data_IF_868668996959
#
_entry.id   IF_868668996959
#
_cell.length_a   1.000
_cell.length_b   1.000
_cell.length_c   1.000
_cell.angle_alpha   90.00
_cell.angle_beta   90.00
_cell.angle_gamma   90.00
#
_symmetry.space_group_name_H-M   'P 1'
#
loop_
_entity.id
_entity.type
_entity.pdbx_description
1 polymer ?
#
# COMPACT_ATOMS: atom_id res chain seq x y z
N UNK A 1 -15.45 -7.30 -29.93
CA UNK A 1 -15.85 -7.79 -29.10
C UNK A 1 -14.57 -8.92 -28.80
N UNK A 2 -14.46 -9.26 -28.17
CA UNK A 2 -13.62 -9.84 -27.97
C UNK A 2 -13.42 -10.56 -27.29
N UNK A 3 -13.98 -11.70 -26.36
CA UNK A 3 -13.99 -12.57 -25.95
C UNK A 3 -14.86 -13.84 -26.44
N UNK A 4 -13.87 -14.53 -27.11
CA UNK A 4 -14.72 -15.56 -27.95
C UNK A 4 -14.67 -17.05 -27.30
N UNK A 5 -15.04 -16.86 -26.35
CA UNK A 5 -15.53 -18.14 -25.70
C UNK A 5 -14.75 -19.12 -24.88
N UNK A 6 -13.52 -18.20 -24.52
CA UNK A 6 -13.15 -18.40 -23.05
C UNK A 6 -13.67 -17.62 -21.91
N UNK A 7 -13.71 -18.16 -20.86
CA UNK A 7 -13.62 -17.67 -19.27
C UNK A 7 -12.76 -16.27 -19.33
N UNK A 8 -13.07 -14.92 -18.65
CA UNK A 8 -11.99 -14.30 -18.65
C UNK A 8 -11.44 -14.48 -17.18
N UNK A 9 -9.89 -14.47 -16.91
CA UNK A 9 -9.27 -15.24 -15.69
C UNK A 9 -10.16 -14.11 -14.39
N UNK A 10 -10.18 -14.80 -13.18
CA UNK A 10 -10.87 -13.77 -12.03
C UNK A 10 -9.61 -12.79 -11.76
N UNK A 11 -11.04 -11.81 -11.72
CA UNK A 11 -9.73 -10.24 -11.23
C UNK A 11 -9.15 -10.49 -10.07
N UNK A 12 -7.82 -9.82 -9.83
CA UNK A 12 -7.07 -10.11 -8.82
C UNK A 12 -7.16 -8.64 -8.37
N UNK A 13 -7.73 -8.68 -6.51
CA UNK A 13 -7.62 -7.68 -5.87
C UNK A 13 -6.65 -6.91 -5.62
N UNK A 14 -6.51 -5.31 -6.26
CA UNK A 14 -5.35 -4.58 -6.00
C UNK A 14 -5.55 -3.17 -5.64
N UNK A 15 -4.69 -2.91 -4.91
CA UNK A 15 -4.70 -1.14 -4.71
C UNK A 15 -3.77 -0.34 -5.20
N UNK A 16 -4.35 0.81 -5.71
CA UNK A 16 -3.43 1.99 -6.10
C UNK A 16 -3.43 3.14 -5.03
N UNK A 17 -2.40 3.98 -4.54
CA UNK A 17 -2.74 5.29 -3.87
C UNK A 17 -2.22 6.01 -4.80
N UNK A 18 -2.72 7.22 -4.77
CA UNK A 18 -1.71 8.54 -5.29
C UNK A 18 -1.48 9.81 -4.02
N UNK A 19 -0.37 9.91 -4.30
CA UNK A 19 0.31 10.26 -3.05
C UNK A 19 0.51 11.75 -3.68
N UNK A 20 0.71 12.96 -2.91
CA UNK A 20 1.05 14.04 -3.97
C UNK A 20 1.74 15.12 -2.47
N UNK A 21 2.62 16.08 -2.77
CA UNK A 21 2.55 16.79 -2.15
C UNK A 21 2.41 18.42 -3.19
N UNK A 22 2.23 19.10 -1.57
CA UNK A 22 2.78 20.41 -2.41
C UNK A 22 4.00 21.35 -2.84
N UNK A 23 4.21 21.84 -3.99
CA UNK A 23 5.54 22.19 -4.16
C UNK A 23 6.04 23.61 -3.19
N UNK A 24 7.26 23.40 -2.45
CA UNK A 24 7.30 24.11 -1.47
C UNK A 24 7.61 25.64 -1.88
N UNK A 25 8.22 25.68 -3.63
CA UNK A 25 8.52 26.89 -4.58
C UNK A 25 7.26 27.15 -4.94
N UNK A 26 6.38 26.66 -4.81
CA UNK A 26 4.81 27.80 -5.26
C UNK A 26 4.28 26.63 -6.47
N UNK A 27 4.51 26.05 -7.15
CA UNK A 27 3.80 25.48 -8.14
C UNK A 27 3.54 24.34 -8.41
N UNK A 28 2.76 23.81 -9.15
CA UNK A 28 1.53 22.81 -9.08
C UNK A 28 2.37 21.72 -8.31
N UNK A 29 1.47 20.88 -7.55
CA UNK A 29 1.98 19.94 -6.67
C UNK A 29 2.74 18.47 -7.56
N UNK A 30 3.30 18.08 -6.86
CA UNK A 30 4.15 16.96 -7.26
C UNK A 30 3.19 15.97 -6.71
N UNK A 31 3.61 14.46 -7.81
CA UNK A 31 2.94 13.25 -7.35
C UNK A 31 4.24 12.19 -7.43
N UNK A 32 3.58 11.13 -6.39
CA UNK A 32 5.10 10.31 -6.09
C UNK A 32 4.57 9.62 -6.96
N UNK A 33 5.47 9.08 -8.00
CA UNK A 33 5.96 8.05 -8.63
C UNK A 33 6.43 6.78 -8.22
N UNK A 34 6.62 5.44 -8.89
CA UNK A 34 7.40 4.60 -8.87
C UNK A 34 7.98 3.96 -9.86
N UNK A 35 9.37 3.90 -10.13
CA UNK A 35 10.12 3.29 -11.64
C UNK A 35 9.25 1.56 -11.00
N UNK A 36 8.70 0.68 -12.45
CA UNK A 36 8.72 -0.60 -11.93
C UNK A 36 10.19 -1.01 -12.81
N UNK A 37 10.66 -2.02 -12.10
CA UNK A 37 11.72 -3.08 -12.37
C UNK A 37 11.34 -3.48 -14.23
N UNK A 38 12.62 -2.97 -14.50
CA UNK A 38 12.49 -3.21 -16.09
C UNK A 38 12.50 -4.74 -16.43
N UNK A 39 12.78 -5.64 -15.74
CA UNK A 39 12.59 -6.84 -15.39
C UNK A 39 11.18 -7.89 -15.56
N UNK A 40 9.94 -6.63 -15.09
CA UNK A 40 8.66 -7.12 -14.74
C UNK A 40 8.04 -7.57 -16.06
N UNK A 41 7.07 -8.26 -16.09
CA UNK A 41 7.05 -8.70 -17.67
C UNK A 41 6.00 -8.24 -18.25
N UNK A 42 4.85 -7.20 -17.00
CA UNK A 42 3.93 -6.30 -17.40
C UNK A 42 4.28 -4.61 -17.11
N UNK A 43 4.49 -3.63 -17.87
CA UNK A 43 5.32 -2.40 -18.10
C UNK A 43 6.37 -1.96 -16.82
N UNK A 44 7.34 -3.00 -17.60
CA UNK A 44 8.57 -2.72 -16.75
C UNK A 44 9.56 -1.78 -17.53
N UNK A 45 9.99 -1.19 -16.52
CA UNK A 45 10.87 0.11 -16.53
C UNK A 45 9.52 1.74 -16.75
N UNK A 46 8.59 1.52 -16.51
CA UNK A 46 7.30 2.49 -16.65
C UNK A 46 7.19 3.10 -14.95
N UNK A 47 6.84 4.20 -14.92
CA UNK A 47 6.63 4.71 -13.72
C UNK A 47 5.28 4.75 -13.51
N UNK A 48 4.55 4.09 -12.37
CA UNK A 48 3.41 3.98 -11.49
C UNK A 48 3.16 4.51 -10.35
N UNK A 49 1.47 4.80 -9.83
CA UNK A 49 1.59 5.08 -8.73
C UNK A 49 1.98 3.63 -7.74
N UNK A 50 2.37 3.89 -6.69
CA UNK A 50 2.59 3.23 -5.31
C UNK A 50 1.23 1.94 -5.74
N UNK A 51 1.58 1.01 -5.13
CA UNK A 51 0.10 -0.03 -5.03
C UNK A 51 0.90 -1.38 -5.51
N UNK A 52 -0.63 -2.52 -5.30
CA UNK A 52 0.12 -3.70 -5.53
C UNK A 52 -1.09 -4.72 -5.31
N UNK A 53 -1.55 -6.11 -5.08
CA UNK A 53 -1.82 -7.06 -4.77
C UNK A 53 -2.80 -6.88 -3.32
N UNK A 54 -3.50 -7.13 -2.88
CA UNK A 54 -4.45 -7.23 -1.63
C UNK A 54 -3.95 -8.63 -1.41
N UNK A 55 -3.38 -8.44 -0.57
CA UNK A 55 -2.85 -9.63 0.06
C UNK A 55 -4.17 -10.62 1.10
N UNK A 56 -4.03 -12.00 1.43
CA UNK A 56 -4.84 -12.28 2.20
C UNK A 56 -4.87 -11.97 3.86
N UNK A 57 -3.53 -11.56 4.11
CA UNK A 57 -3.28 -11.16 5.06
C UNK A 57 -3.71 -9.65 5.67
N UNK A 58 -3.86 -8.54 4.10
CA UNK A 58 -4.54 -7.46 4.49
C UNK A 58 -5.81 -7.76 4.74
N UNK A 59 -6.56 -8.76 3.88
CA UNK A 59 -7.81 -9.03 4.55
C UNK A 59 -8.60 -9.34 5.84
N UNK A 60 -7.49 -10.31 6.39
CA UNK A 60 -7.05 -10.74 7.82
C UNK A 60 -7.42 -9.72 8.65
N UNK A 61 -6.43 -8.58 8.31
CA UNK A 61 -6.63 -7.13 9.19
C UNK A 61 -7.81 -6.53 8.98
N UNK A 62 -7.92 -6.17 7.67
CA UNK A 62 -9.28 -5.56 7.60
C UNK A 62 -10.29 -6.10 8.44
N UNK A 63 -10.88 -7.31 8.22
CA UNK A 63 -11.51 -8.08 9.07
C UNK A 63 -11.57 -7.27 10.74
N UNK A 64 -10.64 -7.33 11.24
CA UNK A 64 -10.30 -7.26 12.70
C UNK A 64 -10.18 -5.44 13.27
N UNK A 65 -10.09 -4.49 12.19
CA UNK A 65 -10.22 -3.28 12.20
C UNK A 65 -11.50 -2.73 11.93
N UNK A 66 -12.33 -3.59 11.10
CA UNK A 66 -13.00 -2.80 10.33
C UNK A 66 -14.80 -1.92 11.43
N UNK A 67 -14.76 -2.81 12.61
CA UNK A 67 -15.85 -2.21 13.64
C UNK A 67 -15.24 -0.92 14.10
N UNK A 68 -13.70 -0.79 13.70
CA UNK A 68 -13.13 0.52 14.93
C UNK A 68 -12.98 1.60 13.84
N UNK A 69 -12.59 1.02 12.69
CA UNK A 69 -12.62 2.12 11.48
C UNK A 69 -14.06 2.63 10.86
N UNK A 70 -14.92 1.96 10.54
CA UNK A 70 -16.09 2.12 10.37
C UNK A 70 -16.80 1.66 8.78
N UNK A 71 -15.02 1.17 8.51
CA UNK A 71 -15.35 0.66 7.23
C UNK A 71 -15.53 -0.58 6.43
N UNK A 72 -16.32 -0.59 5.43
CA UNK A 72 -16.19 -2.56 5.27
C UNK A 72 -15.08 -3.27 5.51
N UNK A 73 -14.80 -4.69 5.45
CA UNK A 73 -13.54 -5.21 5.73
C UNK A 73 -13.18 -5.27 4.19
N UNK A 74 -14.00 -5.17 3.08
CA UNK A 74 -12.99 -5.19 2.07
C UNK A 74 -12.43 -4.00 1.58
N UNK A 75 -13.07 -2.78 1.92
CA UNK A 75 -12.52 -1.55 1.73
C UNK A 75 -11.07 -1.12 2.61
N UNK A 76 -11.36 -1.53 4.00
CA UNK A 76 -10.54 -1.65 4.89
C UNK A 76 -8.84 -2.02 4.49
N UNK A 77 -9.13 -3.32 3.77
CA UNK A 77 -8.30 -4.37 3.22
C UNK A 77 -7.25 -3.87 2.66
N UNK A 78 -8.38 -3.30 0.90
CA UNK A 78 -7.80 -2.25 0.25
C UNK A 78 -6.96 -1.21 0.35
N UNK A 79 -7.49 -0.06 1.61
CA UNK A 79 -6.30 0.44 2.26
C UNK A 79 -5.21 0.16 3.22
N UNK A 80 -5.52 -1.17 3.72
CA UNK A 80 -4.26 -1.33 4.14
C UNK A 80 -2.74 -2.05 3.35
N UNK A 81 -3.76 -2.45 2.30
CA UNK A 81 -2.60 -2.75 1.67
C UNK A 81 -1.63 -1.41 0.51
N UNK A 82 -2.87 -0.53 0.35
CA UNK A 82 -2.07 0.67 -0.21
C UNK A 82 -1.04 1.54 0.44
N UNK A 83 -1.35 1.09 1.88
CA UNK A 83 -0.81 1.71 3.18
C UNK A 83 0.70 0.59 3.26
N UNK A 84 0.81 -0.63 3.07
CA UNK A 84 1.85 -1.95 3.25
C UNK A 84 2.82 -1.38 2.00
N UNK A 85 2.08 -1.28 0.76
CA UNK A 85 2.76 -1.68 -0.44
C UNK A 85 3.63 0.33 -0.47
N UNK A 86 2.96 1.06 0.14
CA UNK A 86 4.21 2.39 -0.19
C UNK A 86 5.11 2.10 0.76
N UNK A 87 5.14 1.77 2.25
CA UNK A 87 6.03 1.30 2.88
C UNK A 87 7.19 0.66 1.82
N UNK A 88 6.53 -0.15 1.49
CA UNK A 88 7.63 -1.63 1.05
C UNK A 88 8.00 -0.81 0.14
N UNK A 89 7.27 -0.10 -1.06
CA UNK A 89 8.36 0.60 -2.27
C UNK A 89 8.91 1.79 -2.13
N UNK A 90 8.16 2.35 -1.56
CA UNK A 90 8.90 3.78 -1.00
C UNK A 90 9.57 4.40 0.15
N UNK A 91 9.58 3.28 1.34
CA UNK A 91 9.95 3.75 2.37
C UNK A 91 9.08 4.71 3.73
N UNK A 92 7.53 5.29 2.67
CA UNK A 92 7.03 6.53 3.01
C UNK A 92 5.71 5.44 4.79
N UNK A 93 5.82 5.53 5.80
CA UNK A 93 5.29 5.87 6.72
C UNK A 93 3.88 5.80 6.30
N UNK A 94 2.83 6.27 5.24
CA UNK A 94 1.83 6.65 5.15
C UNK A 94 0.79 6.21 6.11
N UNK A 95 -0.59 6.58 6.51
CA UNK A 95 -1.81 6.00 6.99
C UNK A 95 -1.32 5.21 8.56
N UNK A 96 0.05 5.65 9.21
CA UNK A 96 0.30 4.90 10.05
C UNK A 96 0.32 5.86 11.49
N UNK A 97 0.22 5.75 12.45
CA UNK A 97 0.40 6.36 13.60
C UNK A 97 1.11 6.12 14.75
N UNK A 98 1.85 6.73 15.43
CA UNK A 98 2.43 6.17 16.49
C UNK A 98 4.13 6.95 16.69
N UNK A 99 5.19 6.46 17.36
CA UNK A 99 6.57 7.07 17.14
C UNK A 99 7.35 6.60 15.84
N UNK A 100 7.20 7.59 14.71
CA UNK A 100 7.70 7.36 13.66
C UNK A 100 8.88 8.18 12.71
N UNK A 101 10.21 8.08 12.57
CA UNK A 101 11.15 8.29 12.01
C UNK A 101 11.78 7.38 10.89
N UNK A 102 12.67 8.54 10.34
CA UNK A 102 13.39 7.44 9.17
C UNK A 102 13.84 6.49 9.12
N UNK A 103 14.98 6.41 10.29
CA UNK A 103 15.11 5.18 11.01
C UNK A 103 14.36 4.13 11.19
N UNK A 104 13.25 4.46 11.94
CA UNK A 104 11.99 3.44 12.52
C UNK A 104 11.53 2.88 11.13
N UNK A 105 11.09 3.61 10.24
CA UNK A 105 10.46 3.23 8.78
C UNK A 105 11.33 2.74 8.02
N UNK A 106 12.75 2.93 7.81
CA UNK A 106 13.34 2.39 7.46
C UNK A 106 13.62 0.43 7.69
N UNK A 107 13.88 0.32 9.40
CA UNK A 107 13.82 -1.39 9.58
C UNK A 107 11.88 -1.95 9.82
N UNK A 108 11.11 -0.88 9.83
CA UNK A 108 9.74 -1.43 9.65
C UNK A 108 9.55 -2.07 7.97
N UNK A 109 10.40 -1.46 7.17
CA UNK A 109 10.42 -1.77 5.72
C UNK A 109 10.88 -3.25 5.41
N UNK A 110 12.14 -2.91 6.28
CA UNK A 110 13.24 -4.51 5.97
C UNK A 110 12.46 -5.54 6.53
N UNK A 111 12.09 -5.11 7.93
CA UNK A 111 10.69 -6.19 8.54
C UNK A 111 9.48 -6.62 7.27
N UNK A 112 9.28 -5.42 7.43
CA UNK A 112 7.44 -5.94 6.18
C UNK A 112 8.46 -6.99 4.60
N UNK A 113 9.61 -6.62 4.09
CA UNK A 113 10.32 -7.06 3.46
C UNK A 113 10.46 -9.22 3.26
N UNK A 114 10.54 -9.09 4.52
CA UNK A 114 10.58 -10.25 5.02
C UNK A 114 9.55 -11.17 5.53
N UNK A 115 8.92 -10.19 6.23
CA UNK A 115 7.29 -10.53 6.78
C UNK A 115 6.22 -11.10 5.19
N UNK A 116 6.13 -10.14 4.61
CA UNK A 116 4.95 -9.59 3.42
C UNK A 116 3.46 -9.62 4.18
N UNK A 117 3.49 -8.78 5.56
CA UNK A 117 2.11 -8.62 6.06
C UNK A 117 2.76 -7.60 7.01
N UNK A 118 1.92 -6.53 7.48
CA UNK A 118 1.89 -5.19 8.05
C UNK A 118 1.43 -5.51 9.77
N UNK A 119 0.48 -6.70 9.98
CA UNK A 119 0.25 -6.58 11.42
C UNK A 119 1.45 -6.97 11.93
N UNK A 120 3.13 -7.71 11.65
CA UNK A 120 3.77 -8.29 12.61
C UNK A 120 4.33 -6.35 13.08
N UNK A 121 4.81 -5.86 11.71
CA UNK A 121 5.60 -4.47 12.05
C UNK A 121 5.02 -3.46 12.88
N UNK A 122 3.24 -3.58 12.46
CA UNK A 122 2.22 -2.81 13.57
C UNK A 122 2.43 -3.22 15.33
N UNK A 123 2.76 -4.47 15.41
CA UNK A 123 2.79 -5.10 16.49
C UNK A 123 4.30 -4.56 17.40
N UNK A 124 5.90 -4.97 16.10
CA UNK A 124 7.04 -4.56 16.46
C UNK A 124 6.99 -3.01 16.97
N UNK A 125 6.54 -2.28 16.36
CA UNK A 125 6.75 -1.05 16.54
C UNK A 125 5.84 -0.16 17.44
N UNK A 126 4.61 -0.59 17.50
CA UNK A 126 4.08 0.17 18.49
C UNK A 126 2.96 0.91 18.00
N UNK A 127 2.68 0.57 16.47
CA UNK A 127 1.93 1.38 15.44
C UNK A 127 0.59 1.12 14.85
N UNK A 128 -0.11 2.07 15.28
CA UNK A 128 -1.47 1.69 14.33
C UNK A 128 -1.61 2.44 13.37
N UNK A 129 -2.67 1.58 13.00
CA UNK A 129 -3.09 1.98 11.35
C UNK A 129 -3.77 3.38 11.45
N UNK A 130 -3.72 4.23 10.90
CA UNK A 130 -4.87 5.53 10.58
C UNK A 130 -5.20 5.62 9.40
N UNK A 131 -6.04 5.09 8.68
CA UNK A 131 -6.24 5.18 7.65
C UNK A 131 -6.93 6.56 7.15
N UNK A 132 -7.69 7.54 8.24
CA UNK A 132 -8.59 8.85 7.88
C UNK A 132 -7.55 9.86 7.06
N UNK A 133 -5.77 9.13 7.25
CA UNK A 133 -4.82 9.86 6.55
C UNK A 133 -5.17 10.03 4.95
N UNK A 134 -5.67 9.02 4.67
CA UNK A 134 -5.50 8.25 3.21
C UNK A 134 -7.38 8.70 2.40
#
# INVERSE_FOLDING_TARGET
MFDTGGEAPPATPAATIVIFRNDPAGGPPQLLMVERSAEMRFAGGAAVFPGGRVDPADFALGERIAAETGLAPDEAAHQIAAVRETLEETGLALGLAGEIDATKAQAARAMLAHSGALAPVLEAFDWRLDLAQI
#
